data_IF_270510937736
#
_entry.id   IF_270510937736
#
_cell.length_a   1.000
_cell.length_b   1.000
_cell.length_c   1.000
_cell.angle_alpha   90.00
_cell.angle_beta   90.00
_cell.angle_gamma   90.00
#
_symmetry.space_group_name_H-M   'P 1'
#
loop_
_entity.id
_entity.type
_entity.pdbx_description
1 polymer ?
#
# COMPACT_ATOMS: atom_id res chain seq x y z
N UNK A 1 -9.26 10.07 19.05
CA UNK A 1 -9.31 10.56 20.36
C UNK A 1 -9.81 11.73 21.07
N UNK A 2 -9.89 12.78 20.08
CA UNK A 2 -10.32 14.51 20.20
C UNK A 2 -11.88 14.75 20.28
N UNK A 3 -12.65 13.65 20.08
CA UNK A 3 -14.18 13.55 19.62
C UNK A 3 -15.05 13.08 20.46
N UNK A 4 -14.98 12.98 21.77
CA UNK A 4 -15.92 12.45 22.94
C UNK A 4 -17.09 12.23 22.27
N UNK A 5 -16.83 10.51 21.58
CA UNK A 5 -17.43 9.99 20.79
C UNK A 5 -19.07 10.58 19.93
N UNK A 6 -18.76 12.24 19.75
CA UNK A 6 -20.00 12.29 19.04
C UNK A 6 -19.44 12.99 17.58
N UNK A 7 -20.46 12.61 16.94
CA UNK A 7 -20.48 12.11 15.44
C UNK A 7 -20.29 13.93 14.90
N UNK A 8 -19.23 13.83 14.02
CA UNK A 8 -19.11 15.34 13.47
C UNK A 8 -19.48 15.24 12.24
N UNK A 9 -20.51 15.99 11.85
CA UNK A 9 -20.95 16.94 10.82
C UNK A 9 -20.19 17.75 9.93
N UNK A 10 -20.43 17.81 8.98
CA UNK A 10 -19.94 18.54 7.75
C UNK A 10 -19.56 20.14 8.71
N UNK A 11 -20.68 20.84 9.03
CA UNK A 11 -20.45 21.81 9.67
C UNK A 11 -19.56 22.08 10.14
N UNK A 12 -18.96 21.06 11.02
CA UNK A 12 -17.84 21.46 12.09
C UNK A 12 -16.58 21.26 11.42
N UNK A 13 -16.35 20.82 10.26
CA UNK A 13 -15.40 20.89 9.45
C UNK A 13 -14.76 22.85 8.95
N UNK A 14 -13.23 22.90 9.36
CA UNK A 14 -12.70 23.70 8.60
C UNK A 14 -13.48 23.98 6.90
N UNK A 15 -13.87 24.98 6.69
CA UNK A 15 -14.05 25.10 5.34
C UNK A 15 -13.18 24.89 4.07
N UNK A 16 -11.96 25.23 4.66
CA UNK A 16 -10.48 24.93 4.01
C UNK A 16 -10.24 23.49 3.52
N UNK A 17 -10.81 22.33 5.09
CA UNK A 17 -10.98 21.19 4.58
C UNK A 17 -11.88 20.26 3.64
N UNK A 18 -12.86 21.01 3.40
CA UNK A 18 -13.50 20.56 2.56
C UNK A 18 -13.29 21.13 1.00
N UNK A 19 -12.99 22.44 0.75
CA UNK A 19 -12.55 22.67 0.06
C UNK A 19 -11.22 21.88 -0.97
N UNK A 20 -10.68 21.04 -0.25
CA UNK A 20 -9.69 20.45 -0.54
C UNK A 20 -10.21 19.23 -1.60
N UNK A 21 -11.31 19.16 -0.63
CA UNK A 21 -12.13 17.36 -1.74
C UNK A 21 -13.20 18.30 -2.83
N UNK A 22 -13.52 19.54 -2.99
CA UNK A 22 -14.05 20.01 -3.98
C UNK A 22 -13.11 20.43 -5.64
N UNK A 23 -13.35 20.73 -6.41
CA UNK A 23 -13.41 20.77 -7.87
C UNK A 23 -12.02 21.67 -8.01
N UNK A 24 -11.40 21.62 -8.29
CA UNK A 24 -9.90 22.69 -8.40
C UNK A 24 -9.83 23.64 -9.64
N UNK A 25 -9.74 24.62 -9.66
CA UNK A 25 -9.36 25.27 -10.85
C UNK A 25 -9.48 24.69 -12.30
N UNK A 26 -8.85 23.84 -12.33
CA UNK A 26 -8.34 23.26 -13.23
C UNK A 26 -9.42 21.98 -14.16
N UNK A 27 -10.55 21.87 -13.00
CA UNK A 27 -11.90 20.49 -13.66
C UNK A 27 -11.95 19.27 -12.90
N UNK A 28 -10.18 19.50 -12.19
CA UNK A 28 -9.92 17.71 -11.88
C UNK A 28 -10.18 17.89 -10.13
N UNK A 29 -10.92 16.94 -9.48
CA UNK A 29 -10.66 16.86 -7.74
C UNK A 29 -9.17 16.81 -7.42
N UNK A 30 -8.88 17.80 -6.04
CA UNK A 30 -7.62 17.80 -5.53
C UNK A 30 -7.25 16.72 -5.02
N UNK A 31 -7.97 15.46 -4.92
CA UNK A 31 -7.62 13.77 -4.38
C UNK A 31 -7.19 13.43 -5.52
N UNK A 32 -7.53 13.52 -7.14
CA UNK A 32 -6.56 12.78 -8.32
C UNK A 32 -5.06 13.41 -7.80
N UNK A 33 -4.93 14.58 -7.97
CA UNK A 33 -3.90 15.12 -8.04
C UNK A 33 -2.87 14.55 -6.55
N UNK A 34 -3.95 14.89 -5.57
CA UNK A 34 -2.68 14.05 -4.36
C UNK A 34 -2.30 12.61 -4.87
N UNK A 35 -3.05 11.86 -5.23
CA UNK A 35 -2.88 10.61 -5.54
C UNK A 35 -2.24 10.16 -6.59
N UNK A 36 -1.98 10.95 -7.74
CA UNK A 36 -0.79 10.94 -8.75
C UNK A 36 0.02 11.37 -8.21
N UNK A 37 0.68 12.57 -7.10
CA UNK A 37 1.54 12.89 -6.80
C UNK A 37 2.42 12.23 -6.11
N UNK A 38 1.66 11.90 -5.04
CA UNK A 38 2.29 10.43 -4.38
C UNK A 38 2.42 8.92 -5.27
N UNK A 39 1.89 8.62 -6.19
CA UNK A 39 2.57 7.51 -6.67
C UNK A 39 3.72 8.05 -7.63
N UNK A 40 4.15 8.97 -8.28
CA UNK A 40 5.14 9.73 -8.94
C UNK A 40 6.01 10.05 -8.05
N UNK A 41 5.71 10.52 -6.63
CA UNK A 41 6.68 10.87 -5.68
C UNK A 41 7.64 9.44 -5.04
N UNK A 42 6.77 8.16 -4.84
CA UNK A 42 7.08 7.05 -4.84
C UNK A 42 7.67 6.05 -5.88
N UNK A 43 7.41 6.17 -6.90
CA UNK A 43 7.81 5.60 -8.00
C UNK A 43 9.00 6.43 -8.19
N UNK A 44 9.38 7.83 -8.20
CA UNK A 44 10.63 8.26 -8.50
C UNK A 44 11.73 7.72 -6.61
N UNK A 45 11.83 7.99 -6.03
CA UNK A 45 12.27 7.67 -4.64
C UNK A 45 12.58 6.33 -5.03
N UNK A 46 11.58 4.83 -5.06
CA UNK A 46 12.24 3.49 -4.98
C UNK A 46 13.23 3.45 -6.69
N UNK A 47 12.34 4.02 -7.81
CA UNK A 47 13.32 3.60 -8.77
C UNK A 47 14.59 4.18 -9.22
N UNK A 48 14.77 5.52 -8.69
CA UNK A 48 15.47 6.58 -9.62
C UNK A 48 16.59 7.24 -8.33
N UNK A 49 16.10 6.69 -6.92
CA UNK A 49 17.10 7.27 -5.38
C UNK A 49 18.57 6.73 -5.39
N UNK A 50 19.02 6.36 -4.60
CA UNK A 50 20.39 5.85 -4.29
C UNK A 50 19.89 5.18 -2.63
N UNK A 51 18.42 6.20 -2.27
CA UNK A 51 18.10 5.38 -1.03
C UNK A 51 16.90 4.51 -1.13
N UNK A 52 16.03 4.47 -2.55
CA UNK A 52 15.61 3.14 -2.59
C UNK A 52 16.19 1.91 -3.05
N UNK A 53 17.45 2.15 -3.94
CA UNK A 53 18.04 1.05 -4.13
C UNK A 53 18.74 0.58 -2.42
N UNK A 54 18.96 1.38 -1.91
CA UNK A 54 19.54 0.72 -0.58
C UNK A 54 18.25 0.21 0.29
N UNK A 55 16.76 0.77 0.21
CA UNK A 55 15.56 -0.16 0.93
C UNK A 55 15.57 -1.11 -0.12
N UNK A 56 15.77 -1.86 -1.12
CA UNK A 56 15.24 -2.81 -1.94
C UNK A 56 16.33 -4.44 -1.44
N UNK A 57 17.94 -3.27 -1.36
CA UNK A 57 18.72 -3.85 -1.00
C UNK A 57 18.66 -5.12 0.42
N UNK A 58 18.25 -3.90 1.27
CA UNK A 58 18.49 -4.52 2.90
C UNK A 58 16.72 -5.53 2.94
N UNK A 59 15.99 -4.78 2.00
CA UNK A 59 14.65 -5.97 2.06
C UNK A 59 14.60 -7.48 1.21
N UNK A 60 16.00 -7.35 0.31
CA UNK A 60 16.07 -8.31 -0.06
C UNK A 60 17.05 -9.51 0.35
N UNK A 61 18.03 -8.83 1.35
CA UNK A 61 18.70 -9.73 2.32
C UNK A 61 19.52 -8.81 3.17
N UNK A 62 19.01 -8.57 4.50
CA UNK A 62 18.98 -7.97 5.68
C UNK A 62 20.82 -7.94 6.16
N UNK A 63 21.29 -9.42 6.34
CA UNK A 63 22.20 -9.66 6.74
C UNK A 63 23.29 -9.25 5.96
N UNK A 64 23.15 -9.59 4.50
CA UNK A 64 24.31 -9.14 3.38
C UNK A 64 24.26 -7.54 3.45
N UNK A 65 22.93 -6.85 3.42
CA UNK A 65 22.78 -5.16 3.97
C UNK A 65 23.93 -4.91 4.57
N UNK A 66 24.10 -5.41 5.82
CA UNK A 66 24.91 -4.88 7.16
C UNK A 66 26.41 -5.53 6.93
N UNK A 67 26.73 -6.35 6.54
CA UNK A 67 27.73 -6.43 5.95
C UNK A 67 28.41 -5.62 4.96
N UNK A 68 27.74 -4.93 3.91
CA UNK A 68 28.19 -3.74 3.23
C UNK A 68 28.16 -2.73 3.78
N UNK A 69 28.08 -2.29 5.01
CA UNK A 69 27.92 -0.90 5.61
C UNK A 69 26.62 -0.53 5.87
N UNK A 70 25.34 -0.93 5.37
CA UNK A 70 24.30 -0.80 5.48
C UNK A 70 23.52 -0.40 7.22
N UNK A 71 22.92 0.17 7.71
CA UNK A 71 22.72 0.36 9.12
C UNK A 71 21.22 -0.12 8.47
N UNK A 72 20.69 -1.15 8.96
CA UNK A 72 19.51 -1.61 9.38
C UNK A 72 18.35 -0.58 9.43
N UNK A 73 18.69 -0.56 10.34
CA UNK A 73 17.57 0.34 12.01
C UNK A 73 17.62 1.90 10.74
N UNK A 74 18.38 2.25 10.78
CA UNK A 74 18.66 4.06 9.88
C UNK A 74 17.20 3.91 8.62
N UNK A 75 17.59 2.68 7.73
CA UNK A 75 16.68 2.71 6.72
C UNK A 75 15.54 2.42 6.97
N UNK A 76 15.36 1.04 8.11
CA UNK A 76 13.63 1.29 8.51
C UNK A 76 12.83 2.44 8.74
N UNK A 77 13.79 2.61 10.28
CA UNK A 77 13.41 4.43 10.64
C UNK A 77 12.38 5.21 9.89
N UNK A 78 13.57 5.62 8.41
CA UNK A 78 13.31 6.15 7.50
C UNK A 78 12.12 5.59 6.83
N UNK A 79 12.04 4.70 6.29
CA UNK A 79 10.96 4.76 5.75
C UNK A 79 9.48 4.46 6.39
N UNK A 80 9.34 4.01 7.62
CA UNK A 80 8.36 4.11 9.11
C UNK A 80 7.70 5.70 8.86
N UNK A 81 9.27 6.40 9.02
CA UNK A 81 8.58 8.22 9.18
C UNK A 81 8.10 8.27 7.54
N UNK A 82 8.18 7.80 6.36
CA UNK A 82 7.81 8.48 5.11
C UNK A 82 6.47 7.60 5.00
N UNK A 83 6.28 6.58 5.19
CA UNK A 83 5.19 6.01 5.37
C UNK A 83 4.09 6.72 6.29
N UNK A 84 4.67 7.22 7.27
CA UNK A 84 3.76 8.08 8.31
C UNK A 84 3.52 9.49 7.91
N UNK A 85 3.81 10.21 6.99
CA UNK A 85 4.17 10.89 6.41
C UNK A 85 2.52 11.09 5.19
N UNK A 86 2.94 10.12 4.53
CA UNK A 86 2.03 9.77 3.40
C UNK A 86 0.57 9.01 4.09
N UNK A 87 0.85 8.42 5.37
CA UNK A 87 -0.58 8.10 5.75
C UNK A 87 -1.42 9.52 6.51
N UNK A 88 -0.56 10.17 7.03
CA UNK A 88 -0.92 11.71 7.76
C UNK A 88 -1.92 12.47 6.38
N UNK A 89 -1.19 12.66 5.43
CA UNK A 89 -1.79 13.01 4.28
C UNK A 89 -3.18 12.54 3.71
N UNK A 90 -2.79 11.11 3.30
CA UNK A 90 -4.30 10.25 3.33
C UNK A 90 -5.45 10.47 4.40
N UNK A 91 -5.01 10.48 5.53
CA UNK A 91 -6.00 10.84 6.61
C UNK A 91 -6.88 12.02 6.38
N UNK A 92 -6.22 13.31 6.07
CA UNK A 92 -6.37 14.24 5.45
C UNK A 92 -7.27 14.71 4.87
N UNK A 93 -6.86 13.93 3.40
CA UNK A 93 -7.63 13.69 2.37
C UNK A 93 -9.15 12.89 2.72
N UNK A 94 -8.81 11.59 3.45
CA UNK A 94 -10.31 11.26 3.61
C UNK A 94 -10.94 11.75 4.23
N UNK A 95 -10.94 12.42 5.21
CA UNK A 95 -11.54 13.40 6.38
C UNK A 95 -12.24 14.71 4.68
N UNK A 96 -11.55 15.21 3.99
CA UNK A 96 -11.91 16.15 3.21
C UNK A 96 -12.66 15.53 2.55
N UNK A 97 -13.06 14.53 1.96
CA UNK A 97 -13.67 13.67 1.16
C UNK A 97 -15.29 13.03 2.11
N UNK A 98 -14.95 12.68 3.07
CA UNK A 98 -15.92 12.41 3.61
C UNK A 98 -17.21 13.03 4.67
N UNK A 99 -16.31 14.32 4.98
CA UNK A 99 -17.05 15.90 5.68
C UNK A 99 -18.08 14.96 7.03
N UNK A 100 -18.91 14.45 6.75
CA UNK A 100 -19.35 13.45 8.30
C UNK A 100 -18.46 12.23 8.09
N UNK A 101 -18.18 12.49 9.89
CA UNK A 101 -16.86 11.49 10.12
C UNK A 101 -17.72 10.57 11.45
N UNK A 102 -18.13 9.29 11.07
CA UNK A 102 -18.51 8.74 12.41
C UNK A 102 -17.21 7.87 13.18
N UNK A 103 -17.15 8.57 14.27
CA UNK A 103 -15.92 7.93 15.10
C UNK A 103 -15.98 6.47 15.25
N UNK A 104 -17.20 5.40 14.79
CA UNK A 104 -17.37 4.08 15.39
C UNK A 104 -17.29 3.03 14.31
N UNK A 105 -16.83 4.12 12.84
CA UNK A 105 -16.46 2.75 11.68
C UNK A 105 -15.66 3.88 10.76
N UNK A 106 -15.21 4.94 11.23
CA UNK A 106 -14.28 5.74 9.95
C UNK A 106 -13.09 4.83 10.44
N UNK A 107 -12.82 4.93 8.70
CA UNK A 107 -11.45 4.27 8.11
C UNK A 107 -11.24 2.47 8.17
N UNK A 108 -12.34 2.21 9.11
CA UNK A 108 -11.94 0.18 9.45
C UNK A 108 -11.82 -0.55 8.36
N UNK A 109 -11.57 -1.14 8.18
CA UNK A 109 -10.86 -2.20 7.14
C UNK A 109 -9.92 -1.37 5.72
N UNK A 110 -9.38 -0.05 6.28
CA UNK A 110 -8.75 0.29 4.86
C UNK A 110 -7.44 0.00 5.22
N UNK A 111 -6.88 -0.61 6.45
CA UNK A 111 -5.82 -1.03 6.37
C UNK A 111 -6.20 -2.31 5.85
N UNK A 112 -6.81 -3.35 6.18
CA UNK A 112 -6.92 -4.66 5.29
C UNK A 112 -6.82 -4.29 3.30
N UNK A 113 -7.94 -3.20 2.88
CA UNK A 113 -7.72 -3.23 1.73
C UNK A 113 -6.32 -2.37 1.24
N UNK A 114 -5.52 -2.01 2.14
CA UNK A 114 -4.41 -1.50 1.62
C UNK A 114 -3.34 -2.67 1.52
N UNK A 115 -3.48 -3.08 2.62
CA UNK A 115 -2.59 -4.41 1.96
C UNK A 115 -2.62 -5.53 1.13
N UNK A 116 -4.30 -5.68 0.87
CA UNK A 116 -4.59 -6.72 -0.40
C UNK A 116 -3.95 -5.95 -1.67
N UNK A 117 -4.06 -4.72 -1.67
CA UNK A 117 -4.31 -3.54 -2.76
C UNK A 117 -2.47 -3.87 -3.15
N UNK A 118 -1.29 -3.52 -2.55
CA UNK A 118 -0.33 -3.87 -2.72
C UNK A 118 0.44 -5.25 -2.77
N UNK A 119 -0.42 -6.23 -2.34
CA UNK A 119 0.23 -7.15 -2.41
C UNK A 119 -0.11 -8.00 -3.44
N UNK A 120 -1.54 -7.85 -4.16
CA UNK A 120 -2.55 -8.23 -5.42
C UNK A 120 -1.38 -7.44 -6.75
N UNK A 121 -0.84 -6.09 -6.26
CA UNK A 121 0.03 -5.04 -6.71
C UNK A 121 1.08 -6.06 -7.23
N UNK A 122 1.60 -7.03 -6.77
CA UNK A 122 3.25 -7.69 -6.61
C UNK A 122 4.12 -7.18 -5.99
N UNK A 123 3.92 -6.69 -4.67
CA UNK A 123 4.95 -6.05 -3.88
C UNK A 123 5.13 -7.59 -2.81
N UNK A 124 6.29 -8.11 -2.55
CA UNK A 124 6.35 -9.09 -1.78
C UNK A 124 6.52 -8.50 -0.60
N UNK A 125 5.60 -9.16 0.75
CA UNK A 125 5.60 -8.97 2.16
C UNK A 125 6.81 -9.57 2.85
N UNK A 126 7.48 -10.36 2.17
CA UNK A 126 8.87 -10.74 2.45
C UNK A 126 10.20 -9.62 2.15
N UNK A 127 9.99 -8.08 1.85
CA UNK A 127 10.73 -7.24 0.89
C UNK A 127 11.45 -7.81 -0.27
N UNK A 128 12.68 -6.93 -0.45
CA UNK A 128 12.97 -7.04 -1.71
C UNK A 128 12.68 -6.55 -3.20
N UNK A 129 11.23 -6.95 -3.20
CA UNK A 129 10.99 -6.98 -4.76
C UNK A 129 9.22 -5.64 -4.95
N UNK A 130 8.97 -5.08 -5.64
CA UNK A 130 7.54 -4.66 -5.83
C UNK A 130 8.28 -3.24 -6.75
N UNK A 131 6.75 -2.35 -7.17
CA UNK A 131 6.83 -1.47 -8.35
C UNK A 131 5.79 -0.45 -7.58
N UNK A 132 6.18 0.33 -7.57
CA UNK A 132 5.29 1.77 -7.33
C UNK A 132 3.86 0.98 -8.45
N UNK A 133 4.43 1.06 -9.45
CA UNK A 133 3.17 1.05 -10.67
C UNK A 133 2.28 -0.07 -10.32
N UNK A 134 2.87 -1.26 -9.83
CA UNK A 134 1.94 -2.50 -9.30
C UNK A 134 1.03 -2.19 -8.20
N UNK A 135 1.72 -1.54 -7.07
CA UNK A 135 1.06 -1.51 -6.30
C UNK A 135 -0.15 -0.32 -6.64
N UNK A 136 0.00 0.59 -7.80
CA UNK A 136 -0.80 1.38 -8.29
C UNK A 136 -2.38 0.95 -9.14
N UNK A 137 -1.58 0.00 -9.68
CA UNK A 137 -2.69 -1.03 -10.02
C UNK A 137 -3.52 -1.88 -9.42
N UNK A 138 -3.15 -2.64 -8.25
CA UNK A 138 -3.59 -3.19 -6.86
C UNK A 138 -4.60 -2.45 -6.15
N UNK A 139 -4.20 -0.91 -6.23
CA UNK A 139 -4.70 -0.04 -5.39
C UNK A 139 -6.33 0.10 -6.29
N UNK A 140 -6.26 0.06 -7.92
CA UNK A 140 -7.38 0.53 -8.74
C UNK A 140 -8.25 -1.00 -9.03
N UNK A 141 -7.76 -1.87 -8.91
CA UNK A 141 -8.47 -3.55 -8.76
C UNK A 141 -9.03 -3.55 -7.54
N UNK A 142 -8.62 -3.48 -6.60
CA UNK A 142 -9.42 -2.99 -5.30
C UNK A 142 -10.23 -2.54 -5.10
N UNK A 143 -10.31 -1.10 -5.92
CA UNK A 143 -11.02 0.04 -5.43
C UNK A 143 -12.07 -0.19 -6.56
N UNK A 144 -12.40 -0.54 -7.89
CA UNK A 144 -13.22 -0.99 -8.44
C UNK A 144 -13.80 -1.94 -7.91
N UNK A 145 -13.06 -2.91 -7.56
CA UNK A 145 -13.74 -4.44 -6.47
C UNK A 145 -14.79 -4.01 -5.51
N UNK A 146 -13.97 -2.90 -4.70
CA UNK A 146 -14.82 -2.65 -3.71
C UNK A 146 -16.15 -1.33 -3.76
N UNK A 147 -16.22 -0.98 -4.77
CA UNK A 147 -16.83 0.12 -5.65
C UNK A 147 -18.26 -0.72 -5.97
N UNK A 148 -17.44 -2.09 -6.99
CA UNK A 148 -18.49 -2.46 -7.66
C UNK A 148 -19.41 -4.02 -6.80
N UNK A 149 -18.69 -4.05 -5.80
CA UNK A 149 -19.48 -4.96 -4.95
C UNK A 149 -20.78 -4.14 -4.06
N UNK A 150 -20.40 -2.54 -4.10
CA UNK A 150 -21.35 -1.76 -3.56
C UNK A 150 -22.50 -1.41 -3.91
N UNK A 151 -22.17 -1.09 -5.42
CA UNK A 151 -23.09 -0.99 -6.68
C UNK A 151 -24.33 -2.46 -6.42
N UNK A 152 -23.67 -3.80 -6.62
CA UNK A 152 -24.42 -4.91 -6.77
C UNK A 152 -24.97 -4.72 -5.53
N UNK A 153 -25.17 -4.38 -4.26
CA UNK A 153 -25.92 -4.05 -3.04
C UNK A 153 -25.56 -5.47 -1.90
N UNK A 154 -23.68 -5.76 -2.61
CA UNK A 154 -23.56 -6.67 -1.11
C UNK A 154 -23.25 -6.02 0.30
N UNK A 155 -23.97 -6.89 1.16
CA UNK A 155 -23.41 -6.35 2.44
C UNK A 155 -21.43 -6.04 2.73
N UNK A 156 -21.36 -5.18 3.60
CA UNK A 156 -20.18 -4.81 4.17
C UNK A 156 -19.22 -6.18 4.52
N UNK A 157 -20.18 -6.54 5.30
CA UNK A 157 -19.60 -7.93 5.84
C UNK A 157 -19.04 -9.23 5.22
N UNK A 158 -19.56 -8.90 3.50
CA UNK A 158 -19.26 -10.08 2.25
C UNK A 158 -18.08 -9.25 1.59
N UNK A 159 -17.93 -8.11 1.73
CA UNK A 159 -17.16 -7.40 1.25
C UNK A 159 -15.74 -7.65 2.00
N UNK A 160 -15.93 -7.99 2.97
CA UNK A 160 -13.92 -7.56 3.55
C UNK A 160 -14.24 -9.22 3.68
N UNK A 161 -14.89 -10.17 3.72
CA UNK A 161 -14.33 -12.03 3.16
C UNK A 161 -13.66 -12.06 2.19
N UNK A 162 -14.50 -11.05 0.80
CA UNK A 162 -14.18 -11.51 -0.38
C UNK A 162 -12.40 -10.97 -0.01
N UNK A 163 -11.88 -10.05 0.67
CA UNK A 163 -11.45 -9.16 0.07
C UNK A 163 -10.06 -9.94 0.88
N UNK A 164 -10.78 -10.87 2.45
CA UNK A 164 -9.43 -11.58 3.13
C UNK A 164 -9.43 -12.98 1.58
N UNK A 165 -10.35 -13.37 1.59
CA UNK A 165 -10.02 -14.48 0.41
C UNK A 165 -9.03 -14.30 -0.27
N UNK A 166 -9.13 -13.13 -0.65
CA UNK A 166 -8.32 -12.45 -2.32
C UNK A 166 -7.03 -12.63 -1.49
N UNK A 167 -6.61 -11.60 -0.95
CA UNK A 167 -5.28 -12.12 -0.01
C UNK A 167 -4.86 -13.31 0.31
N UNK A 168 -5.94 -14.04 0.63
CA UNK A 168 -5.16 -15.46 1.10
C UNK A 168 -4.70 -16.27 -0.26
N UNK A 169 -5.45 -15.97 -1.53
CA UNK A 169 -5.56 -16.50 -2.69
C UNK A 169 -4.21 -15.68 -3.25
N UNK A 170 -3.62 -14.83 -2.88
CA UNK A 170 -2.62 -14.59 -3.61
C UNK A 170 -1.16 -14.48 -2.64
N UNK A 171 -1.10 -14.53 -1.22
CA UNK A 171 0.04 -15.00 -0.59
C UNK A 171 -0.16 -16.44 -0.84
N UNK A 172 -1.00 -17.75 -0.67
CA UNK A 172 -1.03 -18.92 -1.66
C UNK A 172 -0.11 -19.59 -2.59
N UNK A 173 -0.72 -18.20 -3.67
CA UNK A 173 0.06 -18.29 -5.17
C UNK A 173 1.52 -17.86 -5.01
N UNK A 174 1.75 -16.54 -4.48
CA UNK A 174 3.31 -16.27 -4.09
C UNK A 174 3.93 -17.28 -3.24
N UNK A 175 3.29 -17.91 -2.54
CA UNK A 175 4.70 -19.02 -1.59
C UNK A 175 4.66 -19.79 -2.75
N UNK A 176 3.49 -20.60 -3.34
CA UNK A 176 3.70 -21.55 -4.38
C UNK A 176 4.53 -21.80 -5.51
N UNK A 177 4.80 -19.85 -5.51
CA UNK A 177 5.49 -19.96 -7.21
C UNK A 177 7.04 -19.58 -6.37
N UNK A 178 7.65 -18.84 -5.59
CA UNK A 178 8.61 -19.20 -4.23
C UNK A 178 9.25 -19.87 -4.50
N UNK A 179 8.88 -21.36 -3.81
CA UNK A 179 9.13 -22.49 -3.48
C UNK A 179 9.49 -23.59 -4.87
N UNK A 180 8.81 -22.79 -5.88
CA UNK A 180 8.64 -23.74 -7.39
C UNK A 180 10.46 -22.84 -7.86
N UNK A 181 10.60 -21.73 -7.26
CA UNK A 181 11.72 -21.11 -7.74
C UNK A 181 12.84 -21.79 -7.01
N UNK A 182 12.87 -22.05 -5.81
CA UNK A 182 13.66 -22.71 -4.88
C UNK A 182 14.24 -23.79 -5.18
N UNK A 183 13.56 -24.88 -5.67
CA UNK A 183 13.71 -26.43 -5.82
C UNK A 183 14.35 -26.22 -7.21
N UNK A 184 13.83 -25.34 -8.13
CA UNK A 184 14.78 -24.93 -9.71
C UNK A 184 15.98 -24.16 -9.45
N UNK A 185 16.36 -23.72 -8.22
CA UNK A 185 17.61 -22.88 -7.94
C UNK A 185 18.38 -24.23 -7.05
N UNK A 186 17.91 -24.55 -6.22
CA UNK A 186 18.51 -25.65 -5.65
C UNK A 186 18.98 -27.55 -6.73
N UNK A 187 18.27 -27.69 -8.09
CA UNK A 187 18.47 -28.78 -9.08
C UNK A 187 19.24 -27.99 -9.58
N UNK A 188 19.62 -26.44 -9.93
CA UNK A 188 20.86 -26.46 -11.26
C UNK A 188 21.88 -26.07 -10.37
N UNK A 189 22.11 -25.60 -9.26
CA UNK A 189 23.65 -26.07 -8.39
C UNK A 189 23.95 -27.68 -8.17
N UNK A 190 22.74 -28.99 -7.78
CA UNK A 190 22.79 -29.80 -8.18
C UNK A 190 23.78 -30.88 -9.13
N UNK A 191 22.93 -30.23 -10.45
CA UNK A 191 23.80 -30.76 -11.65
C UNK A 191 24.71 -29.99 -12.02
N UNK A 192 25.31 -28.87 -11.42
CA UNK A 192 26.54 -28.69 -11.63
C UNK A 192 27.64 -29.16 -10.65
N UNK A 193 27.25 -29.87 -9.90
CA UNK A 193 28.14 -30.28 -9.16
C UNK A 193 28.27 -31.85 -9.26
N UNK A 194 27.53 -32.37 -10.51
CA UNK A 194 27.64 -33.84 -10.99
C UNK A 194 28.07 -33.70 -12.22
N UNK A 195 28.39 -32.33 -13.03
CA UNK A 195 29.28 -32.50 -14.10
C UNK A 195 30.85 -32.05 -14.03
N UNK A 196 31.05 -31.73 -12.95
CA UNK A 196 32.51 -31.41 -12.75
C UNK A 196 33.10 -32.73 -12.00
#
# INVERSE_FOLDING_TARGET
LVSDNVQIDPEDVPKDIISLATTSPIGIPWLLIFAFLSIILVWYISSQTLLGKRIYAVGSNPEGAVSRGLSFNKITILVFVFVGVLAGLGGVLYTARYATINPADVARGLEFDVISAVVIGGTNIFGGSGTALGTALGCVLIGILSNGLTVVGVSPFWKACATGFLILAAVAIDNLVRRRQEENFLLAIRNQRVTK
#
